data_IF_786205904479
#
_entry.id   IF_786205904479
#
_cell.length_a   1.000
_cell.length_b   1.000
_cell.length_c   1.000
_cell.angle_alpha   90.00
_cell.angle_beta   90.00
_cell.angle_gamma   90.00
#
_symmetry.space_group_name_H-M   'P 1'
#
loop_
_entity.id
_entity.type
_entity.pdbx_description
1 polymer ?
#
# COMPACT_ATOMS: atom_id res chain seq x y z
N UNK A 1 -1.41 22.83 2.90
CA UNK A 1 -0.10 22.18 3.12
C UNK A 1 -1.15 20.82 3.76
N UNK A 2 -0.26 19.81 3.09
CA UNK A 2 -1.01 18.05 3.64
C UNK A 2 0.39 17.55 4.60
N UNK A 3 -0.23 17.41 5.81
CA UNK A 3 0.32 17.14 7.14
C UNK A 3 1.16 15.66 6.73
N UNK A 4 0.26 15.16 5.94
CA UNK A 4 0.67 13.80 5.89
C UNK A 4 1.84 13.45 4.74
N UNK A 5 1.54 14.48 4.06
CA UNK A 5 2.74 14.65 2.63
C UNK A 5 4.24 15.26 3.02
N UNK A 6 3.70 15.89 4.48
CA UNK A 6 5.28 16.65 4.58
C UNK A 6 5.95 15.45 5.37
N UNK A 7 5.35 14.15 6.15
CA UNK A 7 6.07 13.20 6.83
C UNK A 7 6.14 12.47 6.30
N UNK A 8 5.85 12.22 4.42
CA UNK A 8 6.56 11.16 3.81
C UNK A 8 7.32 11.51 3.06
N UNK A 9 7.72 12.65 2.99
CA UNK A 9 8.61 13.62 1.97
C UNK A 9 9.80 12.66 1.46
N UNK A 10 10.42 11.69 2.61
CA UNK A 10 11.77 11.17 2.45
C UNK A 10 11.18 9.76 1.40
N UNK A 11 9.93 9.10 1.59
CA UNK A 11 9.69 8.26 1.05
C UNK A 11 9.55 8.41 -0.39
N UNK A 12 8.58 10.05 -0.35
CA UNK A 12 8.07 10.19 -1.60
C UNK A 12 9.36 10.29 -2.73
N UNK A 13 10.83 11.01 -1.79
CA UNK A 13 12.07 10.88 -2.99
C UNK A 13 12.86 10.11 -3.29
N UNK A 14 12.56 8.41 -2.49
CA UNK A 14 12.93 7.41 -2.20
C UNK A 14 12.61 6.65 -3.35
N UNK A 15 11.07 6.62 -3.29
CA UNK A 15 10.46 5.10 -3.64
C UNK A 15 9.47 5.59 -4.96
N UNK A 16 9.61 6.87 -6.06
CA UNK A 16 8.72 6.74 -7.37
C UNK A 16 8.48 5.53 -7.78
N UNK A 17 7.12 5.57 -8.71
CA UNK A 17 6.83 4.56 -9.47
C UNK A 17 7.45 3.82 -10.40
N UNK A 18 7.99 2.62 -9.94
CA UNK A 18 8.47 1.59 -10.98
C UNK A 18 9.97 1.28 -9.64
N UNK A 19 10.38 1.73 -8.72
CA UNK A 19 11.39 1.25 -7.47
C UNK A 19 10.79 -0.04 -6.82
N UNK A 20 9.97 -0.09 -6.86
CA UNK A 20 9.68 -1.59 -6.52
C UNK A 20 8.81 -2.18 -7.15
N UNK A 21 8.85 -1.87 -8.62
CA UNK A 21 7.89 -3.01 -9.64
C UNK A 21 8.53 -4.26 -9.35
N UNK A 22 7.67 -5.01 -9.61
CA UNK A 22 7.69 -6.40 -9.74
C UNK A 22 7.65 -7.05 -8.34
N UNK A 23 7.48 -6.68 -7.66
CA UNK A 23 7.98 -7.16 -6.04
C UNK A 23 6.60 -7.76 -5.32
N UNK A 24 5.46 -7.16 -5.86
CA UNK A 24 4.02 -7.53 -4.77
C UNK A 24 4.36 -7.32 -3.46
N UNK A 25 3.66 -8.33 -2.91
CA UNK A 25 3.68 -8.55 -1.46
C UNK A 25 5.20 -8.34 -0.83
N UNK A 26 6.45 -8.75 -1.57
CA UNK A 26 7.71 -8.94 -1.25
C UNK A 26 8.20 -7.26 -1.18
N UNK A 27 7.32 -6.20 -1.88
CA UNK A 27 7.65 -4.97 -1.93
C UNK A 27 7.77 -4.64 -0.08
N UNK A 28 8.81 -3.21 0.42
CA UNK A 28 8.96 -2.72 1.30
C UNK A 28 7.38 -2.08 1.35
N UNK A 29 6.79 -2.26 2.60
CA UNK A 29 5.86 -1.37 2.82
C UNK A 29 6.23 0.27 3.07
N UNK A 30 6.58 1.38 2.51
CA UNK A 30 7.12 2.48 3.05
C UNK A 30 6.05 3.79 3.76
N UNK A 31 4.52 2.90 3.65
CA UNK A 31 3.56 3.95 4.76
C UNK A 31 2.24 2.91 4.54
N UNK A 32 2.06 2.62 6.25
CA UNK A 32 0.90 2.08 6.36
C UNK A 32 -0.33 3.17 6.81
N UNK A 33 -1.31 2.88 5.67
CA UNK A 33 -2.32 4.03 6.62
C UNK A 33 -3.60 2.88 7.21
N UNK A 34 -4.49 3.22 7.88
CA UNK A 34 -5.48 2.51 8.43
C UNK A 34 -6.39 3.15 9.21
N UNK A 35 -8.09 2.39 9.32
CA UNK A 35 -8.47 3.14 10.15
C UNK A 35 -9.81 1.92 10.02
N UNK A 36 -10.12 1.97 11.65
CA UNK A 36 -10.77 0.62 11.68
C UNK A 36 -9.51 -0.36 11.31
N UNK A 37 -10.62 -1.76 10.51
CA UNK A 37 -10.27 -3.05 10.33
C UNK A 37 -9.52 -2.38 8.41
N UNK A 38 -9.41 -1.36 8.53
CA UNK A 38 -8.83 -1.40 6.65
C UNK A 38 -7.80 -0.70 6.95
N UNK A 39 -7.06 -1.17 5.73
CA UNK A 39 -5.30 -0.91 5.93
C UNK A 39 -4.91 -0.53 4.27
N UNK A 40 -3.98 0.16 4.08
CA UNK A 40 -3.35 0.39 2.58
C UNK A 40 -1.75 0.39 3.03
N UNK A 41 -1.19 -0.53 2.22
CA UNK A 41 0.13 -0.77 2.68
C UNK A 41 0.46 -0.65 1.16
N UNK A 42 1.66 0.75 1.35
CA UNK A 42 1.98 1.55 0.20
C UNK A 42 3.46 1.04 -0.09
N UNK A 43 3.55 1.16 -1.26
CA UNK A 43 4.81 0.60 -2.13
C UNK A 43 5.74 1.62 -2.97
N UNK A 44 5.13 2.46 -3.63
CA UNK A 44 5.27 3.58 -4.22
C UNK A 44 4.37 4.55 -4.70
N UNK A 45 5.28 6.13 -4.66
CA UNK A 45 4.67 6.90 -4.33
C UNK A 45 5.26 8.22 -5.37
N UNK A 46 4.16 8.82 -6.06
CA UNK A 46 4.62 10.37 -7.35
C UNK A 46 3.79 11.39 -7.08
N UNK A 47 4.38 12.16 -6.76
CA UNK A 47 3.67 13.79 -6.82
C UNK A 47 2.99 13.79 -7.96
N UNK A 48 1.68 14.44 -7.88
CA UNK A 48 0.84 14.80 -8.96
C UNK A 48 0.45 16.02 -8.55
N UNK A 49 0.89 17.11 -9.50
CA UNK A 49 0.73 18.26 -8.78
C UNK A 49 0.18 18.60 -7.37
N UNK A 50 -0.84 18.80 -6.77
CA UNK A 50 -1.43 19.42 -5.15
C UNK A 50 -1.48 17.90 -4.38
N UNK A 51 -1.02 16.62 -4.87
CA UNK A 51 -1.68 15.18 -4.43
C UNK A 51 -0.26 14.61 -4.85
N UNK A 52 -0.35 13.04 -3.90
CA UNK A 52 0.39 12.24 -4.13
C UNK A 52 -0.42 11.31 -4.78
N UNK A 53 0.09 10.76 -6.00
CA UNK A 53 -0.46 9.23 -6.09
C UNK A 53 0.53 8.11 -5.63
N UNK A 54 -0.30 6.99 -5.11
CA UNK A 54 0.23 6.18 -4.40
C UNK A 54 -0.14 4.84 -4.63
N UNK A 55 0.95 3.74 -4.99
CA UNK A 55 0.78 2.44 -5.40
C UNK A 55 1.07 1.35 -4.11
N UNK A 56 -0.28 0.53 -3.84
CA UNK A 56 0.26 -0.62 -2.74
C UNK A 56 -1.12 -1.15 -2.91
N UNK A 57 -1.10 -2.19 -1.91
CA UNK A 57 -2.04 -2.96 -1.62
C UNK A 57 -3.19 -2.72 -0.52
N UNK A 58 -4.54 -2.81 -0.63
CA UNK A 58 -5.27 -2.09 -0.13
C UNK A 58 -6.40 -3.40 0.47
N UNK A 59 -6.53 -3.84 1.86
CA UNK A 59 -7.82 -4.27 2.69
C UNK A 59 -8.68 -3.64 2.78
N UNK A 60 -9.61 -3.43 2.70
CA UNK A 60 -10.71 -2.74 3.45
C UNK A 60 -11.98 -3.48 4.52
N UNK A 61 -11.08 -5.03 4.32
CA UNK A 61 -11.76 -5.66 5.31
C UNK A 61 -13.43 -5.66 4.90
N UNK A 62 -13.90 -6.25 3.59
CA UNK A 62 -15.02 -5.97 3.91
C UNK A 62 -15.83 -6.98 2.89
N UNK A 63 -14.89 -8.34 2.95
CA UNK A 63 -15.16 -9.76 2.99
C UNK A 63 -14.31 -10.23 1.59
N UNK A 64 -14.67 -11.66 1.50
CA UNK A 64 -13.53 -12.29 0.80
C UNK A 64 -13.69 -11.10 -0.43
N UNK A 65 -12.47 -11.02 -1.66
CA UNK A 65 -12.18 -10.34 -2.35
C UNK A 65 -11.93 -9.14 -2.25
N UNK A 66 -11.97 -8.44 -1.35
CA UNK A 66 -12.27 -6.73 -1.20
C UNK A 66 -10.86 -6.25 -1.37
N UNK A 67 -9.45 -7.08 -1.01
CA UNK A 67 -8.32 -6.74 -0.87
C UNK A 67 -7.51 -7.14 -2.47
N UNK A 68 -6.36 -5.70 -2.88
CA UNK A 68 -6.50 -5.71 -4.12
C UNK A 68 -5.57 -4.74 -4.56
N UNK A 69 -4.33 -4.90 -5.00
CA UNK A 69 -3.59 -4.04 -5.05
C UNK A 69 -3.85 -2.44 -6.45
N UNK A 70 -3.34 -1.17 -6.28
CA UNK A 70 -4.06 -0.61 -7.24
C UNK A 70 -3.51 0.64 -6.83
N UNK A 71 -3.97 1.99 -7.25
CA UNK A 71 -3.65 3.33 -7.02
C UNK A 71 -4.47 4.17 -6.54
N UNK A 72 -3.83 5.03 -5.42
CA UNK A 72 -4.86 5.63 -4.42
C UNK A 72 -4.39 7.31 -4.21
N UNK A 73 -5.18 7.95 -3.89
CA UNK A 73 -4.71 9.67 -3.85
C UNK A 73 -4.35 9.78 -1.97
N UNK A 74 -3.46 10.44 -1.76
CA UNK A 74 -3.40 10.40 -0.46
C UNK A 74 -3.92 12.26 -0.11
N UNK A 75 -4.41 12.86 -0.95
CA UNK A 75 -5.30 14.00 -0.34
C UNK A 75 -6.51 13.20 -0.21
N UNK A 76 -7.26 12.84 -0.69
CA UNK A 76 -8.42 11.64 -0.32
C UNK A 76 -8.43 11.01 0.80
N UNK A 77 -7.25 10.15 0.75
CA UNK A 77 -7.11 9.07 2.52
C UNK A 77 -6.84 10.29 3.08
N UNK A 78 -5.81 11.28 3.33
CA UNK A 78 -5.97 12.12 4.38
C UNK A 78 -7.47 13.44 4.67
N UNK A 79 -8.12 13.24 3.74
CA UNK A 79 -9.43 13.53 3.85
C UNK A 79 -10.62 12.73 4.00
N UNK A 80 -10.50 11.39 4.50
CA UNK A 80 -11.28 10.80 4.33
C UNK A 80 -11.79 10.68 6.15
N UNK A 81 -13.54 10.68 6.22
CA UNK A 81 -13.98 10.69 7.62
C UNK A 81 -14.78 9.37 7.90
N UNK A 82 -14.86 8.65 8.72
CA UNK A 82 -15.59 7.71 8.78
C UNK A 82 -16.04 7.69 10.27
N UNK A 83 -17.16 7.06 10.86
CA UNK A 83 -17.34 6.80 11.82
C UNK A 83 -16.57 6.48 12.89
N UNK A 84 -15.29 5.82 12.54
CA UNK A 84 -14.11 5.55 13.42
C UNK A 84 -13.36 6.66 13.10
N UNK A 85 -13.52 7.71 12.61
CA UNK A 85 -11.94 8.74 12.82
C UNK A 85 -11.83 8.57 11.23
N UNK A 86 -10.70 9.58 11.56
CA UNK A 86 -9.36 9.52 10.27
C UNK A 86 -8.93 8.66 9.99
N UNK A 87 -8.03 9.02 8.86
CA UNK A 87 -6.92 7.52 8.57
C UNK A 87 -6.09 8.22 9.23
N UNK A 88 -4.97 7.04 9.83
CA UNK A 88 -3.89 7.04 10.75
C UNK A 88 -2.44 6.51 9.58
N UNK A 89 -1.47 7.03 9.91
CA UNK A 89 0.00 6.52 9.28
C UNK A 89 0.44 6.33 10.79
N UNK A 90 1.16 5.06 9.78
CA UNK A 90 2.26 4.35 10.43
C UNK A 90 3.38 4.03 9.30
N UNK A 91 4.85 4.75 9.61
CA UNK A 91 6.01 5.26 8.94
C UNK A 91 7.19 3.63 8.87
N UNK A 92 6.00 2.58 9.49
CA UNK A 92 6.42 0.99 9.27
C UNK A 92 8.20 1.57 9.36
N UNK A 93 8.63 1.79 10.66
CA UNK A 93 9.86 1.98 10.70
C UNK A 93 10.91 0.97 10.97
N UNK A 94 10.05 -0.57 10.86
CA UNK A 94 10.87 -1.54 11.38
C UNK A 94 11.15 -2.47 10.02
N UNK A 95 10.55 -1.43 8.70
CA UNK A 95 11.05 -1.80 7.04
C UNK A 95 10.60 -3.22 6.72
N UNK A 96 9.08 -3.28 7.60
CA UNK A 96 8.77 -4.86 7.02
C UNK A 96 7.91 -4.83 5.58
N UNK A 97 8.08 -5.83 5.02
CA UNK A 97 7.16 -5.80 3.74
C UNK A 97 6.11 -5.93 3.92
N UNK A 98 4.93 -5.84 2.83
CA UNK A 98 3.64 -6.16 3.10
C UNK A 98 3.13 -7.21 3.19
N UNK A 99 3.95 -8.41 2.81
CA UNK A 99 3.75 -9.86 3.17
C UNK A 99 3.56 -9.72 4.74
N UNK A 100 4.77 -9.28 5.24
CA UNK A 100 4.65 -9.40 6.77
C UNK A 100 4.03 -8.87 7.26
N UNK A 101 3.33 -7.45 6.93
CA UNK A 101 2.33 -6.47 7.34
C UNK A 101 1.04 -7.27 7.57
N UNK A 102 0.76 -8.14 6.55
CA UNK A 102 -0.39 -8.85 6.36
C UNK A 102 -0.39 -9.72 6.79
N UNK A 103 0.80 -10.61 7.43
CA UNK A 103 0.71 -11.63 8.31
C UNK A 103 0.65 -11.51 10.02
N UNK A 104 1.36 -10.12 9.91
CA UNK A 104 0.85 -9.34 11.18
C UNK A 104 -0.18 -9.25 11.87
N UNK A 105 -1.26 -8.92 10.74
CA UNK A 105 -2.45 -8.26 10.90
C UNK A 105 -3.64 -8.94 11.03
N UNK A 106 -2.40 -10.38 10.31
CA UNK A 106 -4.22 -11.66 10.19
C UNK A 106 -4.96 -11.09 8.57
N UNK A 107 -4.04 -10.34 7.77
CA UNK A 107 -5.02 -9.98 6.87
C UNK A 107 -4.34 -11.57 5.55
N UNK A 108 -5.15 -11.68 4.55
CA UNK A 108 -4.65 -12.22 3.64
C UNK A 108 -4.20 -11.77 2.21
N UNK A 109 -3.53 -12.83 1.69
CA UNK A 109 -2.75 -12.09 0.63
C UNK A 109 -2.56 -13.28 -0.42
N UNK A 110 -2.69 -13.42 -1.76
CA UNK A 110 -2.12 -14.37 -2.75
C UNK A 110 -0.54 -14.20 -3.30
N UNK A 111 -0.12 -15.45 -2.68
CA UNK A 111 0.89 -15.78 -3.11
C UNK A 111 1.51 -16.18 -4.55
N UNK A 112 0.23 -16.29 -5.61
CA UNK A 112 0.46 -16.82 -6.63
C UNK A 112 0.15 -15.43 -7.36
N UNK A 113 -0.66 -14.55 -6.90
CA UNK A 113 -1.05 -13.08 -7.21
C UNK A 113 0.78 -12.67 -7.68
N UNK A 114 1.58 -12.55 -6.27
CA UNK A 114 2.99 -11.80 -6.44
C UNK A 114 3.92 -12.75 -7.49
N UNK A 115 3.62 -14.06 -7.30
CA UNK A 115 4.73 -15.06 -8.16
C UNK A 115 4.46 -14.61 -10.08
N UNK A 116 2.88 -14.57 -10.36
CA UNK A 116 2.29 -14.00 -11.87
C UNK A 116 2.74 -12.74 -12.16
N UNK A 117 3.54 -11.78 -11.33
CA UNK A 117 3.89 -10.33 -11.04
C UNK A 117 5.43 -10.31 -11.70
N UNK A 118 5.88 -10.99 -11.34
CA UNK A 118 7.51 -11.66 -11.15
C UNK A 118 7.80 -12.15 -12.53
N UNK A 119 6.68 -13.65 -12.69
CA UNK A 119 7.63 -13.72 -13.84
C UNK A 119 6.79 -13.36 -15.20
N UNK A 120 5.43 -12.87 -15.14
CA UNK A 120 4.47 -12.66 -16.15
C UNK A 120 3.89 -13.72 -16.38
N UNK A 121 4.12 -14.82 -16.51
CA UNK A 121 3.11 -16.34 -16.51
C UNK A 121 2.74 -17.49 -16.25
N UNK A 122 2.95 -17.67 -16.26
CA UNK A 122 2.31 -18.51 -16.05
C UNK A 122 2.62 -19.65 -16.00
N UNK A 123 3.01 -19.55 -16.37
CA UNK A 123 2.78 -20.65 -16.07
C UNK A 123 2.67 -21.92 -16.30
N UNK A 124 2.45 -21.22 -15.56
CA UNK A 124 2.73 -22.13 -15.36
C UNK A 124 1.75 -22.62 -15.29
N UNK A 125 1.83 -22.88 -15.80
CA UNK A 125 0.68 -23.25 -15.80
C UNK A 125 0.87 -24.31 -16.07
N UNK A 126 1.29 -24.18 -16.33
CA UNK A 126 1.47 -24.89 -16.78
C UNK A 126 1.23 -25.94 -17.03
#
# INVERSE_FOLDING_TARGET
MSLMRELLKEEIAEYPFGSQEGLGFNAKCIAHFFVAAAHWFISEMEVDGDDVIMFGYADLNLGPGSAEFGYMSLNELESLRTPFGKVGLDLNPEEKTIRELCEEYGLEYDDFYSNRNDYGIEEDEL
#
